data_IF_824331693936
#
_entry.id   IF_824331693936
#
_cell.length_a   1.000
_cell.length_b   1.000
_cell.length_c   1.000
_cell.angle_alpha   90.00
_cell.angle_beta   90.00
_cell.angle_gamma   90.00
#
_symmetry.space_group_name_H-M   'P 1'
#
loop_
_entity.id
_entity.type
_entity.pdbx_description
1 polymer ?
#
# COMPACT_ATOMS: atom_id res chain seq x y z
N UNK A 1 66.63 78.18 -30.21
CA UNK A 1 66.42 78.11 -28.71
C UNK A 1 65.69 76.64 -28.46
N UNK A 2 65.88 75.26 -28.42
CA UNK A 2 64.75 74.82 -28.69
C UNK A 2 64.67 74.43 -26.82
N UNK A 3 63.54 73.82 -26.33
CA UNK A 3 63.21 73.81 -24.53
C UNK A 3 64.01 72.31 -24.32
N UNK A 4 64.20 72.78 -23.02
CA UNK A 4 64.91 71.71 -22.23
C UNK A 4 63.94 70.59 -21.68
N UNK A 5 64.49 69.25 -22.36
CA UNK A 5 63.62 68.18 -21.39
C UNK A 5 64.10 67.80 -20.23
N UNK A 6 63.24 68.21 -19.10
CA UNK A 6 62.92 67.27 -18.10
C UNK A 6 62.67 65.77 -18.35
N UNK A 7 63.42 64.89 -18.27
CA UNK A 7 62.81 63.82 -17.81
C UNK A 7 63.09 63.45 -16.15
N UNK A 8 61.94 63.62 -15.52
CA UNK A 8 61.90 62.71 -14.18
C UNK A 8 61.80 61.00 -14.51
N UNK A 9 62.50 60.53 -14.19
CA UNK A 9 62.12 59.14 -14.26
C UNK A 9 61.87 58.78 -13.04
N UNK A 10 60.38 58.55 -12.89
CA UNK A 10 60.00 58.01 -11.45
C UNK A 10 60.30 56.79 -11.25
N UNK A 11 61.55 56.86 -10.51
CA UNK A 11 61.56 55.33 -9.87
C UNK A 11 60.74 54.89 -8.66
N UNK A 12 60.28 54.07 -8.49
CA UNK A 12 59.55 53.85 -7.20
C UNK A 12 60.85 53.78 -5.71
N UNK A 13 60.15 53.39 -4.90
CA UNK A 13 60.78 52.91 -3.84
C UNK A 13 61.67 51.55 -4.08
N UNK A 14 62.99 51.41 -3.63
CA UNK A 14 63.76 50.37 -3.63
C UNK A 14 63.18 49.32 -2.75
N UNK A 15 63.32 48.40 -3.53
CA UNK A 15 63.03 46.71 -3.28
C UNK A 15 63.63 46.48 -1.90
N UNK A 16 63.05 45.92 -0.66
CA UNK A 16 63.65 45.68 0.52
C UNK A 16 64.59 44.54 0.39
N UNK A 17 65.82 44.81 0.97
CA UNK A 17 66.52 43.86 1.09
C UNK A 17 66.22 42.42 1.81
N UNK A 18 67.19 41.04 1.60
CA UNK A 18 66.83 40.08 2.12
C UNK A 18 67.30 40.69 3.74
N UNK A 19 68.26 41.06 3.93
CA UNK A 19 68.93 41.53 5.83
C UNK A 19 67.68 42.57 5.85
N UNK A 20 67.15 43.29 5.51
CA UNK A 20 65.80 44.28 6.00
C UNK A 20 64.58 43.04 6.32
N UNK A 21 64.28 42.25 5.02
CA UNK A 21 62.88 41.64 5.58
C UNK A 21 63.16 40.48 6.68
N UNK A 22 64.39 40.28 6.73
CA UNK A 22 65.14 39.34 8.36
C UNK A 22 64.73 40.38 9.23
N UNK A 23 65.49 41.35 9.59
CA UNK A 23 65.40 42.49 10.79
C UNK A 23 63.63 42.90 10.77
N UNK A 24 62.72 42.52 9.63
CA UNK A 24 61.20 43.13 10.09
C UNK A 24 60.58 41.75 10.78
N UNK A 25 61.52 40.48 11.09
CA UNK A 25 60.92 39.32 11.25
C UNK A 25 60.20 38.64 10.58
N UNK A 26 60.28 39.24 9.37
CA UNK A 26 59.98 37.92 8.29
C UNK A 26 60.44 36.55 8.43
N UNK A 27 59.99 35.57 7.79
CA UNK A 27 59.92 34.02 7.88
C UNK A 27 61.20 33.64 6.66
N UNK A 28 62.00 32.96 6.65
CA UNK A 28 63.44 32.56 5.60
C UNK A 28 62.22 31.88 4.35
N UNK A 29 61.50 31.35 5.05
CA UNK A 29 60.54 30.42 3.60
C UNK A 29 60.00 31.70 2.64
N UNK A 30 59.35 32.48 3.94
CA UNK A 30 58.61 33.90 2.51
C UNK A 30 60.03 34.95 2.01
N UNK A 31 60.32 34.69 2.87
CA UNK A 31 62.04 35.38 1.94
C UNK A 31 62.32 35.16 0.77
N UNK A 32 62.65 33.68 0.96
CA UNK A 32 63.06 32.87 -0.57
C UNK A 32 62.10 32.76 -1.09
N UNK A 33 60.84 32.86 -1.09
CA UNK A 33 59.50 32.64 -2.18
C UNK A 33 59.31 33.83 -2.46
N UNK A 34 59.50 35.06 -1.79
CA UNK A 34 59.46 36.60 -2.40
C UNK A 34 60.75 36.67 -3.58
N UNK A 35 61.87 36.43 -2.75
CA UNK A 35 62.95 36.60 -3.40
C UNK A 35 63.01 35.66 -4.88
N UNK A 36 62.58 34.59 -4.94
CA UNK A 36 62.30 34.06 -6.08
C UNK A 36 61.32 34.51 -7.14
N UNK A 37 60.13 34.66 -6.22
CA UNK A 37 59.26 35.72 -7.84
C UNK A 37 59.69 36.74 -7.98
N UNK A 38 60.78 37.40 -7.49
CA UNK A 38 61.35 38.71 -7.80
C UNK A 38 61.95 38.57 -9.09
N UNK A 39 62.94 37.17 -8.99
CA UNK A 39 63.79 36.32 -9.89
C UNK A 39 63.15 35.96 -11.00
N UNK A 40 61.53 35.42 -10.85
CA UNK A 40 60.70 35.23 -11.95
C UNK A 40 61.05 36.37 -13.29
N UNK A 41 61.10 35.67 -14.50
CA UNK A 41 61.23 36.66 -15.51
C UNK A 41 59.95 37.42 -15.86
N UNK A 42 59.83 38.09 -17.01
CA UNK A 42 58.41 38.92 -16.90
C UNK A 42 57.77 37.70 -17.67
N UNK A 43 58.64 37.08 -18.35
CA UNK A 43 58.14 35.78 -19.48
C UNK A 43 57.36 34.72 -18.84
N UNK A 44 57.54 34.56 -18.01
CA UNK A 44 57.57 33.33 -16.54
C UNK A 44 55.82 33.70 -15.85
N UNK A 45 55.78 34.68 -15.33
CA UNK A 45 54.80 36.09 -14.90
C UNK A 45 53.68 35.81 -15.86
N UNK A 46 53.85 35.65 -17.04
CA UNK A 46 52.86 35.35 -18.34
C UNK A 46 52.32 34.47 -18.57
N UNK A 47 53.41 33.40 -18.56
CA UNK A 47 53.07 32.16 -18.65
C UNK A 47 52.20 31.37 -17.86
N UNK A 48 52.55 31.67 -16.52
CA UNK A 48 51.77 31.07 -15.53
C UNK A 48 50.58 32.37 -15.54
N UNK A 49 50.06 33.18 -15.53
CA UNK A 49 48.77 34.13 -15.66
C UNK A 49 48.12 33.34 -16.83
N UNK A 50 48.47 33.04 -17.94
CA UNK A 50 47.86 32.55 -19.19
C UNK A 50 47.11 30.61 -19.14
N UNK A 51 48.05 30.41 -18.10
CA UNK A 51 47.82 28.74 -18.00
C UNK A 51 46.85 29.02 -16.65
N UNK A 52 47.07 29.41 -15.96
CA UNK A 52 46.11 29.91 -14.63
C UNK A 52 44.47 30.33 -15.38
N UNK A 53 44.38 31.07 -16.07
CA UNK A 53 43.37 31.78 -16.89
C UNK A 53 42.30 30.64 -17.99
N UNK A 54 43.65 29.94 -18.15
CA UNK A 54 43.10 28.56 -19.17
C UNK A 54 42.62 27.27 -18.47
N UNK A 55 43.11 26.97 -17.23
CA UNK A 55 42.36 26.15 -16.33
C UNK A 55 41.43 26.59 -15.91
N UNK A 56 40.91 27.91 -15.63
CA UNK A 56 39.96 28.56 -15.14
C UNK A 56 38.99 28.17 -16.21
N UNK A 57 39.06 28.46 -17.03
CA UNK A 57 38.14 28.45 -18.08
C UNK A 57 37.49 27.39 -18.40
N UNK A 58 38.46 26.34 -18.55
CA UNK A 58 38.42 24.50 -18.75
C UNK A 58 37.35 24.11 -17.20
N UNK A 59 37.82 24.73 -16.15
CA UNK A 59 37.24 24.14 -15.19
C UNK A 59 35.56 24.65 -15.37
N UNK A 60 35.56 25.84 -15.65
CA UNK A 60 34.18 26.33 -15.64
C UNK A 60 33.59 25.56 -17.05
N UNK A 61 34.20 25.45 -18.19
CA UNK A 61 33.41 24.29 -18.91
C UNK A 61 33.39 23.10 -18.60
N UNK A 62 33.65 22.00 -17.79
CA UNK A 62 33.64 21.22 -17.41
C UNK A 62 32.23 21.19 -16.29
N UNK A 63 32.32 22.38 -15.16
CA UNK A 63 31.15 22.19 -14.55
C UNK A 63 29.87 22.53 -15.47
N UNK A 64 29.93 23.41 -16.08
CA UNK A 64 28.81 23.88 -16.74
C UNK A 64 27.92 22.38 -17.56
N UNK A 65 28.90 21.84 -18.07
CA UNK A 65 28.64 20.36 -18.67
C UNK A 65 28.03 19.37 -17.96
N UNK A 66 28.68 19.23 -17.02
CA UNK A 66 28.37 17.86 -15.51
C UNK A 66 27.40 18.67 -15.11
N UNK A 67 26.70 20.29 -14.96
CA UNK A 67 25.19 20.21 -14.55
C UNK A 67 24.47 20.03 -15.73
N UNK A 68 24.80 20.53 -17.35
CA UNK A 68 23.51 20.09 -18.08
C UNK A 68 23.56 18.39 -18.16
N UNK A 69 24.31 17.80 -18.08
CA UNK A 69 23.98 16.28 -18.18
C UNK A 69 23.58 15.64 -16.76
N UNK A 70 23.28 16.43 -15.75
CA UNK A 70 22.68 15.94 -14.49
C UNK A 70 21.41 16.69 -14.61
N UNK A 71 21.36 17.53 -15.23
CA UNK A 71 19.75 18.97 -15.62
C UNK A 71 18.87 17.21 -16.71
N UNK A 72 19.60 16.79 -17.89
CA UNK A 72 19.25 16.11 -19.17
C UNK A 72 18.92 14.37 -18.08
N UNK A 73 19.90 14.26 -17.03
CA UNK A 73 19.23 12.87 -16.28
C UNK A 73 17.95 12.90 -15.71
N UNK A 74 18.37 14.01 -15.31
CA UNK A 74 16.35 13.91 -13.77
C UNK A 74 15.57 14.55 -14.70
N UNK A 75 15.68 14.76 -15.79
CA UNK A 75 14.38 14.92 -16.97
C UNK A 75 14.30 13.77 -17.55
N UNK A 76 15.17 12.58 -18.26
CA UNK A 76 14.87 11.56 -18.31
C UNK A 76 14.44 10.59 -17.01
N UNK A 77 14.87 11.03 -16.04
CA UNK A 77 13.86 9.82 -15.05
C UNK A 77 13.10 10.29 -14.62
N UNK A 78 12.52 11.56 -14.88
CA UNK A 78 10.89 11.91 -14.92
C UNK A 78 10.02 12.02 -15.62
N UNK A 79 10.83 11.42 -17.03
CA UNK A 79 9.70 10.73 -18.11
C UNK A 79 9.65 10.02 -18.05
N UNK A 80 10.60 8.87 -17.60
CA UNK A 80 9.92 7.20 -17.15
C UNK A 80 9.33 7.03 -16.05
N UNK A 81 9.55 7.68 -15.28
CA UNK A 81 8.66 7.99 -13.60
C UNK A 81 7.29 8.00 -14.11
N UNK A 82 7.02 8.96 -15.09
CA UNK A 82 5.33 9.41 -15.78
C UNK A 82 4.84 8.06 -16.12
N UNK A 83 5.91 7.87 -17.28
CA UNK A 83 5.32 6.73 -17.74
C UNK A 83 5.37 5.12 -17.21
N UNK A 84 5.47 4.94 -15.82
CA UNK A 84 5.87 4.12 -15.38
C UNK A 84 4.43 4.26 -14.65
N UNK A 85 4.21 5.23 -13.91
CA UNK A 85 2.74 5.40 -13.37
C UNK A 85 1.52 5.14 -14.02
N UNK A 86 1.51 6.02 -15.21
CA UNK A 86 0.63 5.69 -15.95
C UNK A 86 -0.05 4.54 -16.41
N UNK A 87 1.27 3.32 -16.80
CA UNK A 87 1.02 1.74 -16.70
C UNK A 87 0.86 1.11 -15.55
N UNK A 88 0.77 1.89 -14.68
CA UNK A 88 0.67 1.02 -12.85
C UNK A 88 -1.08 1.16 -12.59
N UNK A 89 -1.27 2.67 -12.91
CA UNK A 89 -2.76 3.19 -12.63
C UNK A 89 -3.85 2.76 -14.10
N UNK A 90 -3.67 2.23 -15.13
CA UNK A 90 -3.90 1.69 -15.76
C UNK A 90 -4.25 0.01 -15.77
N UNK A 91 -2.86 -0.50 -15.29
CA UNK A 91 -3.18 -1.96 -14.72
C UNK A 91 -4.15 -2.15 -13.56
N UNK A 92 -3.96 -1.33 -12.80
CA UNK A 92 -4.76 -1.23 -11.49
C UNK A 92 -6.30 -0.94 -11.79
N UNK A 93 -6.61 -0.17 -12.48
CA UNK A 93 -7.88 0.60 -13.15
C UNK A 93 -8.88 -1.24 -13.90
N UNK A 94 -7.66 -1.45 -14.71
CA UNK A 94 -8.36 -2.61 -15.19
C UNK A 94 -8.68 -3.94 -14.49
N UNK A 95 -7.59 -3.98 -13.67
CA UNK A 95 -8.23 -5.23 -12.18
C UNK A 95 -9.16 -4.81 -11.27
N UNK A 96 -8.89 -3.22 -11.14
CA UNK A 96 -10.70 -3.00 -10.24
C UNK A 96 -12.13 -3.61 -11.59
N UNK A 97 -12.08 -2.97 -12.59
CA UNK A 97 -13.14 -3.52 -13.25
C UNK A 97 -13.40 -4.67 -13.44
N UNK A 98 -12.54 -5.74 -13.46
CA UNK A 98 -12.65 -7.24 -13.80
C UNK A 98 -13.15 -7.47 -12.26
N UNK A 99 -13.24 -7.35 -11.10
CA UNK A 99 -13.53 -7.78 -9.89
C UNK A 99 -14.79 -8.19 -10.03
N UNK A 100 -15.27 -7.03 -9.93
CA UNK A 100 -17.16 -7.22 -9.85
C UNK A 100 -17.77 -8.70 -10.55
N UNK A 101 -17.13 -8.25 -11.98
CA UNK A 101 -17.56 -9.50 -12.84
C UNK A 101 -17.25 -11.07 -12.53
N UNK A 102 -15.99 -11.15 -11.80
CA UNK A 102 -15.29 -12.49 -11.53
C UNK A 102 -16.32 -12.74 -9.78
N UNK A 103 -16.58 -11.73 -9.55
CA UNK A 103 -17.81 -12.02 -8.09
C UNK A 103 -19.11 -12.45 -8.20
N UNK A 104 -20.11 -11.56 -9.34
CA UNK A 104 -20.96 -12.21 -10.01
C UNK A 104 -21.05 -13.61 -10.58
N UNK A 105 -20.32 -13.43 -11.58
CA UNK A 105 -19.73 -15.01 -12.24
C UNK A 105 -19.21 -16.36 -10.55
N UNK A 106 -18.78 -15.94 -10.00
CA UNK A 106 -19.01 -16.71 -8.89
C UNK A 106 -19.90 -17.36 -7.90
N UNK A 107 -21.34 -15.91 -7.88
CA UNK A 107 -22.36 -16.20 -6.82
C UNK A 107 -23.43 -17.07 -8.07
N UNK A 108 -23.03 -17.00 -9.53
CA UNK A 108 -24.05 -17.51 -9.95
C UNK A 108 -23.85 -19.02 -10.40
N UNK A 109 -22.40 -19.45 -10.32
CA UNK A 109 -22.11 -20.51 -10.41
C UNK A 109 -22.33 -21.55 -8.87
N UNK A 110 -22.33 -20.80 -7.65
CA UNK A 110 -22.58 -20.95 -6.55
C UNK A 110 -24.26 -21.47 -6.25
N UNK A 111 -25.33 -20.64 -6.99
CA UNK A 111 -26.33 -20.72 -6.89
C UNK A 111 -27.00 -21.88 -7.91
N UNK A 112 -26.08 -22.32 -8.99
CA UNK A 112 -26.55 -23.46 -10.14
C UNK A 112 -26.36 -24.87 -9.06
N UNK A 113 -25.11 -24.54 -8.24
CA UNK A 113 -24.51 -25.97 -7.23
C UNK A 113 -25.61 -26.21 -6.59
N UNK A 114 -26.03 -25.21 -5.74
CA UNK A 114 -27.29 -25.09 -4.45
C UNK A 114 -27.82 -25.66 -4.90
N UNK A 115 -29.21 -25.27 -6.15
CA UNK A 115 -30.57 -25.58 -7.16
C UNK A 115 -29.96 -27.25 -7.10
N UNK A 116 -28.61 -27.95 -8.17
CA UNK A 116 -28.81 -28.91 -8.02
C UNK A 116 -28.72 -30.00 -6.83
N UNK A 117 -27.85 -29.44 -5.51
CA UNK A 117 -28.15 -30.36 -4.56
C UNK A 117 -29.24 -30.02 -3.98
N UNK A 118 -30.15 -29.19 -4.30
CA UNK A 118 -31.55 -28.93 -3.34
C UNK A 118 -32.57 -30.02 -4.70
N UNK A 119 -32.41 -30.28 -5.43
CA UNK A 119 -33.02 -31.19 -6.60
C UNK A 119 -32.70 -32.48 -6.61
N UNK A 120 -31.25 -33.23 -6.18
CA UNK A 120 -30.68 -34.58 -5.79
C UNK A 120 -31.32 -34.74 -4.37
N UNK A 121 -31.65 -33.85 -3.41
CA UNK A 121 -31.65 -34.20 -2.10
C UNK A 121 -33.59 -34.54 -2.37
N UNK A 122 -34.20 -33.75 -3.03
CA UNK A 122 -35.39 -33.83 -2.98
C UNK A 122 -35.46 -35.43 -4.06
N UNK A 123 -34.90 -35.41 -4.90
CA UNK A 123 -35.45 -37.39 -5.10
C UNK A 123 -35.13 -38.43 -4.86
N UNK A 124 -33.70 -38.14 -4.03
CA UNK A 124 -33.76 -38.99 -3.11
C UNK A 124 -34.52 -38.98 -1.86
N UNK A 125 -34.75 -38.56 -1.21
CA UNK A 125 -35.75 -37.80 -0.26
C UNK A 125 -36.96 -38.78 -0.60
N UNK A 126 -37.50 -38.45 -2.14
CA UNK A 126 -39.03 -39.17 -2.94
C UNK A 126 -38.28 -40.77 -3.09
N UNK A 127 -37.34 -41.26 -3.25
CA UNK A 127 -36.69 -42.24 -3.19
C UNK A 127 -37.38 -43.43 -2.48
N UNK A 128 -36.75 -42.46 -0.60
CA UNK A 128 -36.95 -43.53 0.17
C UNK A 128 -38.27 -43.87 0.71
N UNK A 129 -39.37 -42.50 0.13
CA UNK A 129 -40.32 -41.98 0.57
C UNK A 129 -40.79 -43.61 -0.70
N UNK A 130 -40.85 -43.72 -1.56
CA UNK A 130 -40.92 -45.08 -2.28
C UNK A 130 -40.84 -46.08 -1.80
N UNK A 131 -39.57 -46.33 -1.25
CA UNK A 131 -39.30 -47.21 -0.64
C UNK A 131 -39.89 -48.28 0.73
N UNK A 132 -39.84 -46.97 1.29
CA UNK A 132 -40.53 -47.09 2.73
C UNK A 132 -42.26 -47.51 2.24
N UNK A 133 -42.84 -46.62 1.69
CA UNK A 133 -44.09 -47.14 1.21
C UNK A 133 -44.10 -48.11 0.26
N UNK A 134 -43.56 -49.16 0.20
CA UNK A 134 -43.18 -50.54 -0.92
C UNK A 134 -43.55 -51.16 0.50
N UNK A 135 -41.75 -51.48 1.43
CA UNK A 135 -41.89 -51.61 2.30
C UNK A 135 -43.05 -52.19 3.45
N UNK A 136 -44.20 -50.86 3.58
CA UNK A 136 -44.84 -50.89 4.24
C UNK A 136 -45.78 -51.43 3.71
N UNK A 137 -46.20 -51.35 2.34
CA UNK A 137 -47.35 -52.79 1.53
C UNK A 137 -46.94 -53.89 1.56
N UNK A 138 -45.81 -54.27 0.96
CA UNK A 138 -45.36 -55.76 1.13
C UNK A 138 -45.85 -56.26 2.24
N UNK A 139 -45.51 -55.59 3.78
CA UNK A 139 -45.84 -55.95 5.25
C UNK A 139 -47.29 -56.26 5.70
N UNK A 140 -47.87 -55.30 5.13
CA UNK A 140 -49.12 -55.30 5.22
C UNK A 140 -49.76 -56.64 4.21
N UNK A 141 -49.28 -57.09 3.06
CA UNK A 141 -50.27 -58.29 2.63
C UNK A 141 -49.88 -59.37 2.94
N UNK A 142 -48.55 -59.68 3.63
CA UNK A 142 -48.60 -60.83 4.79
C UNK A 142 -49.03 -60.65 5.97
N UNK A 143 -49.10 -60.02 6.83
CA UNK A 143 -50.27 -60.34 7.76
C UNK A 143 -51.52 -60.29 7.51
N UNK A 144 -52.44 -61.14 9.01
CA UNK A 144 -53.63 -61.36 8.98
C UNK A 144 -54.28 -60.67 9.44
N UNK A 145 -56.10 -60.22 9.28
CA UNK A 145 -56.28 -59.10 9.70
C UNK A 145 -56.13 -58.99 10.80
N UNK A 146 -56.59 -59.42 11.91
CA UNK A 146 -56.28 -59.17 13.54
C UNK A 146 -54.95 -58.36 13.40
N UNK A 147 -53.90 -58.93 12.80
CA UNK A 147 -52.02 -58.97 12.79
C UNK A 147 -52.28 -57.27 12.22
N UNK A 148 -52.92 -57.17 11.38
CA UNK A 148 -53.00 -55.44 10.01
C UNK A 148 -53.86 -54.48 11.40
N UNK A 149 -54.85 -55.09 11.78
CA UNK A 149 -55.05 -54.31 12.74
C UNK A 149 -54.53 -53.39 14.16
N UNK A 150 -53.95 -54.34 14.42
CA UNK A 150 -52.83 -54.34 15.50
C UNK A 150 -51.57 -53.51 14.89
N UNK A 151 -51.22 -53.38 14.27
CA UNK A 151 -50.05 -53.12 13.34
C UNK A 151 -50.60 -51.81 13.06
N UNK A 152 -51.97 -51.01 12.23
CA UNK A 152 -51.94 -49.78 12.20
C UNK A 152 -52.30 -49.12 13.33
N UNK A 153 -53.18 -49.80 14.35
CA UNK A 153 -52.84 -48.72 15.51
C UNK A 153 -52.09 -48.72 16.20
N UNK A 154 -50.68 -49.23 16.45
CA UNK A 154 -49.14 -49.04 16.19
C UNK A 154 -48.73 -48.08 15.51
N UNK A 155 -48.93 -47.68 14.45
CA UNK A 155 -48.26 -47.04 13.06
C UNK A 155 -49.18 -45.84 13.55
N UNK A 156 -50.65 -45.45 14.26
CA UNK A 156 -51.24 -44.42 14.18
C UNK A 156 -50.77 -43.62 15.83
N UNK A 157 -50.15 -44.52 16.39
CA UNK A 157 -50.02 -44.27 18.14
C UNK A 157 -48.41 -43.53 17.46
N UNK A 158 -47.68 -44.31 16.90
CA UNK A 158 -46.29 -43.86 16.85
C UNK A 158 -46.32 -42.40 16.12
N UNK A 159 -47.47 -41.94 15.08
CA UNK A 159 -47.55 -41.02 14.07
C UNK A 159 -47.46 -39.60 15.15
N UNK A 160 -48.78 -40.14 16.08
CA UNK A 160 -49.12 -39.10 16.69
C UNK A 160 -48.18 -38.11 18.19
N UNK A 161 -47.31 -39.76 18.13
CA UNK A 161 -46.10 -39.32 19.34
C UNK A 161 -44.97 -38.28 18.38
N UNK A 162 -45.07 -38.88 17.61
CA UNK A 162 -44.18 -38.15 16.23
C UNK A 162 -44.50 -36.44 16.35
N UNK A 163 -45.96 -36.68 16.50
CA UNK A 163 -46.28 -34.93 16.50
C UNK A 163 -46.10 -34.14 17.45
N UNK A 164 -46.35 -34.57 18.22
CA UNK A 164 -46.14 -34.06 19.80
C UNK A 164 -44.76 -33.73 19.67
N UNK A 165 -44.07 -34.60 19.80
CA UNK A 165 -42.46 -34.28 19.59
C UNK A 165 -42.26 -32.77 18.89
N UNK A 166 -42.87 -33.24 17.56
CA UNK A 166 -42.45 -31.89 16.79
C UNK A 166 -43.00 -30.85 17.38
N UNK A 167 -44.41 -30.45 17.61
CA UNK A 167 -44.86 -29.46 18.10
C UNK A 167 -43.94 -28.94 19.26
N UNK A 168 -43.43 -29.86 20.32
CA UNK A 168 -42.59 -29.74 21.53
C UNK A 168 -41.08 -28.96 20.97
N UNK A 169 -40.56 -29.30 19.85
CA UNK A 169 -39.60 -28.86 19.06
C UNK A 169 -39.49 -27.63 18.70
N UNK A 170 -41.20 -27.62 17.75
CA UNK A 170 -41.56 -26.33 17.36
C UNK A 170 -41.38 -25.05 18.51
N UNK A 171 -42.43 -25.22 19.79
CA UNK A 171 -42.39 -24.69 20.81
C UNK A 171 -40.80 -24.47 21.30
N UNK A 172 -40.09 -25.06 21.78
CA UNK A 172 -38.88 -24.68 21.99
C UNK A 172 -38.06 -23.58 21.14
N UNK A 173 -37.99 -23.79 20.10
CA UNK A 173 -37.39 -22.96 18.89
C UNK A 173 -38.00 -21.63 19.00
N UNK A 174 -39.31 -21.68 19.17
CA UNK A 174 -40.05 -20.55 19.28
C UNK A 174 -39.64 -19.54 20.52
N UNK A 175 -40.05 -20.14 21.48
CA UNK A 175 -39.31 -19.59 22.69
C UNK A 175 -37.76 -19.34 22.70
N UNK A 176 -36.93 -20.02 22.16
CA UNK A 176 -35.82 -19.67 21.84
C UNK A 176 -35.20 -17.92 21.31
N UNK A 177 -36.15 -18.14 19.61
CA UNK A 177 -36.06 -17.37 19.04
C UNK A 177 -36.37 -15.70 19.91
N UNK A 178 -38.02 -15.75 20.54
CA UNK A 178 -38.22 -14.72 21.37
C UNK A 178 -37.15 -14.45 22.33
N UNK A 179 -36.55 -15.32 22.90
CA UNK A 179 -35.54 -14.91 23.98
C UNK A 179 -34.48 -14.16 23.03
N UNK A 180 -33.37 -14.72 22.08
CA UNK A 180 -32.86 -13.89 21.35
C UNK A 180 -33.33 -12.13 20.90
N UNK A 181 -34.83 -11.94 20.11
CA UNK A 181 -35.23 -10.85 19.99
C UNK A 181 -35.43 -10.21 20.86
N UNK A 182 -35.60 -10.29 22.65
CA UNK A 182 -35.83 -9.51 23.86
C UNK A 182 -34.05 -9.07 24.06
N UNK A 183 -32.87 -10.03 23.57
CA UNK A 183 -31.85 -9.58 24.08
C UNK A 183 -31.16 -8.51 23.01
N UNK A 184 -31.56 -8.89 21.84
CA UNK A 184 -31.32 -8.11 20.29
C UNK A 184 -32.21 -6.94 20.67
N UNK A 185 -33.33 -6.73 20.97
CA UNK A 185 -34.02 -4.99 21.50
C UNK A 185 -33.47 -4.57 22.74
N UNK A 186 -33.11 -5.33 23.30
CA UNK A 186 -31.96 -4.47 24.73
C UNK A 186 -30.45 -4.06 24.56
N UNK A 187 -29.99 -4.81 23.34
CA UNK A 187 -28.64 -4.62 22.93
C UNK A 187 -28.68 -3.34 22.09
N UNK A 188 -30.13 -2.98 20.97
CA UNK A 188 -30.26 -2.11 20.30
C UNK A 188 -30.99 -1.06 21.11
N UNK A 189 -31.51 -1.06 22.33
CA UNK A 189 -31.88 -0.02 23.20
C UNK A 189 -30.50 0.84 23.83
N UNK A 190 -29.63 -0.07 24.37
CA UNK A 190 -28.41 0.25 25.16
C UNK A 190 -27.36 0.90 23.90
N UNK A 191 -27.43 0.70 22.97
CA UNK A 191 -26.74 1.47 21.61
C UNK A 191 -27.47 2.75 21.58
N UNK A 192 -28.21 2.63 21.34
CA UNK A 192 -29.40 4.32 21.47
C UNK A 192 -28.90 4.95 22.17
N UNK A 193 -29.17 4.48 23.15
CA UNK A 193 -28.96 5.03 24.70
C UNK A 193 -27.47 5.99 24.65
N UNK A 194 -26.42 4.90 24.00
CA UNK A 194 -25.63 5.80 24.11
C UNK A 194 -25.18 5.81 23.28
N UNK A 195 -25.76 6.26 22.30
CA UNK A 195 -25.61 7.23 20.98
C UNK A 195 -26.28 8.62 21.22
N UNK A 196 -27.27 8.63 22.17
CA UNK A 196 -28.19 9.76 22.47
C UNK A 196 -27.44 10.53 23.48
N UNK A 197 -26.51 9.88 24.80
CA UNK A 197 -25.79 10.30 25.63
C UNK A 197 -24.34 10.64 24.87
N UNK A 198 -23.78 10.67 23.67
CA UNK A 198 -22.86 11.24 23.10
C UNK A 198 -21.44 10.39 23.24
N UNK A 199 -21.94 9.15 23.62
CA UNK A 199 -20.51 8.53 24.23
C UNK A 199 -19.80 7.59 22.66
N UNK A 200 -20.61 7.69 21.50
CA UNK A 200 -19.63 7.15 20.85
C UNK A 200 -18.57 7.33 20.48
N UNK A 201 -17.71 8.25 20.91
CA UNK A 201 -15.97 9.03 20.45
C UNK A 201 -15.40 7.79 21.00
N UNK A 202 -15.72 7.05 22.39
CA UNK A 202 -15.02 6.33 23.29
C UNK A 202 -14.49 4.99 22.49
N UNK A 203 -15.45 4.43 22.12
CA UNK A 203 -15.79 2.72 21.01
C UNK A 203 -14.93 2.75 19.90
N UNK A 204 -14.15 3.83 19.09
CA UNK A 204 -13.77 4.21 17.97
C UNK A 204 -12.56 4.38 18.09
N UNK A 205 -11.81 5.21 19.27
CA UNK A 205 -10.73 5.66 19.74
C UNK A 205 -9.59 4.15 20.16
N UNK A 206 -10.50 3.08 21.00
CA UNK A 206 -9.74 1.93 21.12
C UNK A 206 -9.88 0.95 19.72
N UNK A 207 -10.49 0.66 18.83
CA UNK A 207 -10.13 -0.45 17.57
C UNK A 207 -8.67 0.95 16.54
N UNK A 208 -9.05 2.14 16.22
CA UNK A 208 -7.48 2.25 15.87
C UNK A 208 -6.71 3.12 17.20
N UNK A 209 -5.60 2.43 17.80
CA UNK A 209 -4.90 2.26 19.02
C UNK A 209 -4.25 3.87 18.52
N UNK A 210 -4.54 5.20 19.45
CA UNK A 210 -3.95 5.91 19.97
C UNK A 210 -3.55 5.47 21.32
#
# INVERSE_FOLDING_TARGET
>A
MPPKKNNKKGGGPAPLSEDDMRRMGMADDDIQRILAERNKSSDDKQRERLAAEEHDKMEKKKKQQQKSLRDAVEALEKEESAARVAVVTAEEDAWQAALPALTEQHIAERREILKHEINRKAEEAKRKVEEELRQYNERLQHLSPEEREAFLQAQLARDQEERRRALEVEETLRQRAARQQRREARRQERLEKARAEGLNEVCDARRNGE
#
